data_IF_232762472882
#
_entry.id   IF_232762472882
#
_cell.length_a   1.000
_cell.length_b   1.000
_cell.length_c   1.000
_cell.angle_alpha   90.00
_cell.angle_beta   90.00
_cell.angle_gamma   90.00
#
_symmetry.space_group_name_H-M   'P 1'
#
loop_
_entity.id
_entity.type
_entity.pdbx_description
1 polymer ?
#
# COMPACT_ATOMS: atom_id res chain seq x y z
N UNK A 1 -13.81 -12.59 8.46
CA UNK A 1 -12.92 -11.78 8.88
C UNK A 1 -13.24 -10.24 7.57
N UNK A 2 -13.29 -8.90 8.39
CA UNK A 2 -13.69 -7.86 7.61
C UNK A 2 -13.02 -7.73 6.38
N UNK A 3 -12.95 -8.02 5.26
CA UNK A 3 -11.77 -7.77 4.00
C UNK A 3 -12.60 -6.30 3.50
N UNK A 4 -11.19 -5.02 3.31
CA UNK A 4 -12.01 -3.88 2.97
C UNK A 4 -10.97 -4.05 1.81
N UNK A 5 -11.53 -3.45 0.87
CA UNK A 5 -11.18 -3.49 -0.59
C UNK A 5 -10.79 -2.01 -1.35
N UNK A 6 -9.67 -2.36 -2.55
CA UNK A 6 -9.12 -0.70 -2.48
C UNK A 6 -9.28 -0.96 -4.53
N UNK A 7 -10.25 -0.11 -4.94
CA UNK A 7 -10.86 0.63 -5.89
C UNK A 7 -9.73 1.29 -6.64
N UNK A 8 -8.75 0.79 -7.53
CA UNK A 8 -7.59 1.54 -8.14
C UNK A 8 -7.89 2.40 -9.53
N UNK A 9 -8.44 3.14 -9.65
CA UNK A 9 -8.57 3.73 -11.25
C UNK A 9 -7.35 3.91 -11.83
N UNK A 10 -6.79 3.49 -13.06
CA UNK A 10 -5.69 3.49 -13.60
C UNK A 10 -6.11 3.43 -15.30
N UNK A 11 -4.98 3.90 -15.92
CA UNK A 11 -4.81 3.88 -17.16
C UNK A 11 -4.48 2.19 -17.83
N UNK A 12 -4.68 1.86 -18.77
CA UNK A 12 -5.03 0.69 -19.41
C UNK A 12 -3.02 0.60 -19.46
N UNK A 13 -1.96 1.60 -19.80
CA UNK A 13 -0.91 1.43 -19.89
C UNK A 13 -0.28 1.09 -18.36
N UNK A 14 -0.82 1.38 -17.53
CA UNK A 14 -0.44 1.29 -16.02
C UNK A 14 -0.66 -0.13 -15.56
N UNK A 15 -2.32 -0.59 -16.25
CA UNK A 15 -2.27 -1.45 -15.63
C UNK A 15 -1.69 -3.14 -16.54
N UNK A 16 -1.42 -2.70 -17.54
CA UNK A 16 -0.77 -3.42 -18.15
C UNK A 16 0.82 -3.93 -17.82
N UNK A 17 1.39 -2.92 -17.53
CA UNK A 17 2.57 -2.61 -16.40
C UNK A 17 2.84 -2.93 -15.12
N UNK A 18 1.72 -3.30 -14.51
CA UNK A 18 1.71 -4.11 -13.25
C UNK A 18 1.18 -5.61 -13.36
N UNK A 19 0.10 -6.16 -14.63
CA UNK A 19 0.13 -7.25 -15.18
C UNK A 19 1.35 -8.04 -15.25
N UNK A 20 2.33 -7.41 -16.12
CA UNK A 20 3.97 -7.71 -17.02
C UNK A 20 4.51 -8.10 -15.53
N UNK A 21 4.48 -6.97 -14.38
CA UNK A 21 5.31 -7.43 -13.31
C UNK A 21 4.64 -8.73 -12.53
N UNK A 22 3.57 -8.81 -12.60
CA UNK A 22 3.21 -9.41 -11.57
C UNK A 22 3.62 -11.04 -12.22
N UNK A 23 3.73 -11.21 -14.05
CA UNK A 23 3.84 -12.41 -14.47
C UNK A 23 5.22 -12.74 -14.60
N UNK A 24 6.41 -11.51 -14.78
CA UNK A 24 7.92 -11.90 -14.54
C UNK A 24 7.92 -12.31 -13.21
N UNK A 25 7.32 -11.58 -11.77
CA UNK A 25 7.41 -12.39 -10.40
C UNK A 25 6.92 -13.78 -10.35
N UNK A 26 5.75 -14.57 -11.12
CA UNK A 26 5.43 -15.67 -10.48
C UNK A 26 4.18 -15.17 -9.88
N UNK A 27 3.64 -13.97 -9.74
CA UNK A 27 2.67 -13.71 -8.48
C UNK A 27 1.54 -12.70 -9.05
N UNK A 28 0.30 -13.00 -8.12
CA UNK A 28 -0.51 -12.34 -8.62
C UNK A 28 -0.35 -10.83 -8.54
N UNK A 29 -1.30 -9.87 -9.37
CA UNK A 29 -1.43 -8.42 -8.93
C UNK A 29 -1.69 -7.94 -7.72
N UNK A 30 -2.74 -9.03 -7.05
CA UNK A 30 -3.02 -8.57 -5.79
C UNK A 30 -2.42 -8.70 -4.80
N UNK A 31 -1.12 -10.00 -5.10
CA UNK A 31 -0.34 -10.22 -3.72
C UNK A 31 0.90 -9.39 -4.32
N UNK A 32 1.23 -9.03 -5.69
CA UNK A 32 2.19 -7.53 -5.93
C UNK A 32 1.97 -6.41 -5.07
N UNK A 33 0.64 -6.08 -4.90
CA UNK A 33 0.17 -5.04 -4.19
C UNK A 33 0.39 -5.19 -2.68
N UNK A 34 -0.24 -6.57 -2.19
CA UNK A 34 0.27 -6.74 -0.88
C UNK A 34 1.63 -6.95 -0.13
N UNK A 35 2.41 -7.10 -1.02
CA UNK A 35 3.73 -7.12 -0.68
C UNK A 35 3.96 -5.96 -1.01
N UNK A 36 3.78 -4.26 -1.80
CA UNK A 36 4.04 -3.53 -1.67
C UNK A 36 4.00 -2.75 -0.79
N UNK A 37 2.04 -2.94 -0.26
CA UNK A 37 1.61 -2.67 1.16
C UNK A 37 2.78 -2.87 2.50
N UNK A 38 3.21 -4.29 2.66
CA UNK A 38 3.37 -4.62 3.33
C UNK A 38 5.80 -3.81 3.51
N UNK A 39 5.98 -3.76 2.53
CA UNK A 39 6.92 -2.92 1.92
C UNK A 39 6.85 -1.45 3.01
N UNK A 40 5.75 -0.88 2.79
CA UNK A 40 5.67 0.87 3.58
C UNK A 40 5.95 0.61 4.77
N UNK A 41 6.49 1.90 4.92
CA UNK A 41 7.14 2.20 6.68
C UNK A 41 5.71 2.00 7.37
N UNK A 42 5.37 1.50 8.48
CA UNK A 42 4.29 1.83 9.35
C UNK A 42 4.18 3.32 9.55
N UNK A 43 3.34 4.28 9.02
CA UNK A 43 2.95 5.20 9.61
C UNK A 43 2.87 5.28 11.27
N UNK A 44 4.23 6.33 11.89
CA UNK A 44 4.35 5.76 13.33
C UNK A 44 3.11 6.72 13.77
N UNK A 45 1.86 6.82 14.04
CA UNK A 45 1.46 7.79 14.83
C UNK A 45 1.97 8.27 15.79
N UNK A 46 3.02 9.75 15.33
CA UNK A 46 3.33 10.08 16.28
C UNK A 46 2.25 10.44 16.96
N UNK A 47 2.45 10.13 17.78
CA UNK A 47 1.88 10.47 19.37
C UNK A 47 2.97 11.34 19.86
N UNK A 48 3.36 12.52 19.76
CA UNK A 48 3.71 13.13 20.07
C UNK A 48 2.80 14.17 20.76
N UNK A 49 2.14 14.26 21.68
CA UNK A 49 1.50 14.75 22.77
C UNK A 49 2.34 15.56 23.10
N UNK A 50 2.12 16.80 22.39
CA UNK A 50 2.14 18.34 22.64
C UNK A 50 1.57 18.57 23.86
N UNK A 51 2.31 18.53 24.92
CA UNK A 51 1.74 19.02 26.21
C UNK A 51 2.52 20.29 26.60
N UNK A 52 1.82 21.56 26.47
CA UNK A 52 1.93 22.33 26.51
C UNK A 52 2.75 22.74 27.78
N UNK A 53 3.80 22.48 27.85
CA UNK A 53 4.77 23.03 29.25
C UNK A 53 4.28 24.21 29.73
N UNK A 54 3.32 24.72 30.59
CA UNK A 54 3.55 25.99 31.36
C UNK A 54 4.20 25.44 32.21
N UNK A 55 4.98 26.66 32.33
CA UNK A 55 5.91 26.87 33.97
C UNK A 55 6.66 28.13 33.82
#
# INVERSE_FOLDING_TARGET
MKTEYIRIRTTPRRFNKLKLLAEQREKSMTQLIEDWIDSLPNPERDNSSSTPLTG
#
